data_IF_110686744834
#
_entry.id   IF_110686744834
#
_cell.length_a   1.000
_cell.length_b   1.000
_cell.length_c   1.000
_cell.angle_alpha   90.00
_cell.angle_beta   90.00
_cell.angle_gamma   90.00
#
_symmetry.space_group_name_H-M   'P 1'
#
loop_
_entity.id
_entity.type
_entity.pdbx_description
1 polymer ?
#
# COMPACT_ATOMS: atom_id res chain seq x y z
N UNK A 1 -4.39 4.47 16.19
CA UNK A 1 -3.75 3.63 15.71
C UNK A 1 -4.31 3.33 14.54
N UNK A 2 -4.03 3.42 13.25
CA UNK A 2 -4.83 3.16 12.38
C UNK A 2 -5.39 1.88 11.43
N UNK A 3 -5.88 1.02 10.70
CA UNK A 3 -6.11 -0.14 10.24
C UNK A 3 -5.11 -0.23 9.30
N UNK A 4 -4.23 0.49 8.88
CA UNK A 4 -3.04 0.46 7.65
C UNK A 4 -1.82 0.93 7.69
N UNK A 5 -1.15 0.31 7.62
CA UNK A 5 0.28 1.23 7.42
C UNK A 5 0.85 1.32 5.70
N UNK A 6 1.33 2.45 5.36
CA UNK A 6 1.80 2.75 4.30
C UNK A 6 3.51 2.85 4.18
N UNK A 7 3.90 2.52 3.56
CA UNK A 7 5.52 2.62 3.20
C UNK A 7 6.02 3.05 2.18
N UNK A 8 6.75 3.75 1.50
CA UNK A 8 6.98 4.31 0.07
C UNK A 8 8.43 4.43 -0.32
N UNK A 9 8.49 3.72 -1.11
CA UNK A 9 10.34 4.26 -1.72
C UNK A 9 10.18 5.21 -3.04
N UNK A 10 11.18 5.97 -3.10
CA UNK A 10 10.91 7.21 -3.96
C UNK A 10 12.19 6.91 -4.92
N UNK A 11 12.11 7.43 -5.90
CA UNK A 11 13.55 7.22 -6.85
C UNK A 11 14.07 8.44 -6.54
N UNK A 12 15.37 8.55 -6.25
CA UNK A 12 16.25 9.42 -6.03
C UNK A 12 16.54 10.56 -7.52
N UNK A 13 16.21 10.07 -8.67
CA UNK A 13 16.69 10.66 -10.13
C UNK A 13 15.35 11.47 -10.58
N UNK A 14 13.97 11.74 -9.79
CA UNK A 14 12.69 11.89 -10.00
C UNK A 14 13.35 13.39 -9.84
N UNK A 15 12.64 14.60 -11.13
CA UNK A 15 12.78 15.37 -11.33
C UNK A 15 11.32 15.91 -10.36
N UNK A 16 11.26 15.59 -8.80
CA UNK A 16 9.64 16.44 -8.33
C UNK A 16 10.11 17.75 -8.11
N UNK A 17 9.03 18.64 -7.55
CA UNK A 17 9.53 19.82 -6.74
C UNK A 17 9.36 19.40 -5.30
N UNK A 18 8.75 18.60 -5.12
CA UNK A 18 8.78 18.58 -3.69
C UNK A 18 9.67 17.02 -2.55
N UNK A 19 9.99 17.32 -1.83
CA UNK A 19 10.76 16.01 -0.97
C UNK A 19 9.87 14.71 -0.94
N UNK A 20 10.34 13.59 -0.61
CA UNK A 20 9.52 12.80 -0.18
C UNK A 20 8.81 12.84 1.22
N UNK A 21 9.55 13.39 2.28
CA UNK A 21 8.71 13.87 3.49
C UNK A 21 7.30 14.97 3.13
N UNK A 22 8.02 15.87 2.53
CA UNK A 22 6.89 17.01 2.23
C UNK A 22 5.40 16.28 1.56
N UNK A 23 5.68 15.44 0.84
CA UNK A 23 4.75 14.46 -0.03
C UNK A 23 3.66 13.88 1.01
N UNK A 24 4.65 12.75 1.96
CA UNK A 24 3.72 12.69 3.57
C UNK A 24 3.49 13.66 4.25
N UNK A 25 3.89 14.55 4.13
CA UNK A 25 3.13 15.22 5.12
C UNK A 25 2.33 15.70 4.96
N UNK A 26 1.65 15.97 3.17
CA UNK A 26 0.55 16.35 2.88
C UNK A 26 -0.34 15.55 3.16
N UNK A 27 -0.28 14.08 2.85
CA UNK A 27 -1.37 13.58 3.43
C UNK A 27 -2.08 13.12 4.95
N UNK A 28 -0.96 13.38 5.62
CA UNK A 28 -1.17 14.16 6.75
C UNK A 28 -1.96 14.91 7.08
N UNK A 29 -1.62 15.92 6.60
CA UNK A 29 -2.36 17.43 6.79
C UNK A 29 -4.23 17.17 5.81
N UNK A 30 -4.12 16.51 5.14
CA UNK A 30 -5.40 16.31 3.89
C UNK A 30 -6.30 15.63 4.50
N UNK A 31 -5.75 14.61 5.35
CA UNK A 31 -7.10 13.40 5.86
C UNK A 31 -6.79 13.22 7.28
N UNK A 32 -8.00 13.58 7.90
CA UNK A 32 -8.01 13.38 9.27
C UNK A 32 -7.54 11.81 9.68
N UNK A 33 -7.96 10.83 9.23
CA UNK A 33 -7.46 9.49 9.34
C UNK A 33 -6.41 9.40 9.40
N UNK A 34 -4.96 9.74 9.01
CA UNK A 34 -3.79 10.09 8.67
C UNK A 34 -2.98 10.59 9.55
N UNK A 35 -1.86 9.71 10.42
CA UNK A 35 -0.77 9.95 10.52
C UNK A 35 0.19 9.38 9.97
N UNK A 36 1.24 9.85 11.02
CA UNK A 36 2.46 9.05 10.81
C UNK A 36 2.95 7.87 11.61
N UNK A 37 3.30 6.85 10.66
CA UNK A 37 3.74 5.58 11.38
C UNK A 37 4.84 5.52 12.58
N UNK A 38 4.67 4.92 13.43
CA UNK A 38 5.75 5.00 15.04
C UNK A 38 6.47 3.60 14.42
N UNK A 39 6.23 2.76 13.66
CA UNK A 39 7.42 1.42 13.22
C UNK A 39 7.87 1.85 12.28
N UNK A 40 9.27 1.60 12.27
CA UNK A 40 9.96 1.62 11.05
C UNK A 40 10.28 0.37 10.26
N UNK A 41 10.21 0.34 8.77
CA UNK A 41 10.65 -0.68 8.30
C UNK A 41 12.19 -0.94 8.15
N UNK A 42 12.83 -1.59 8.41
CA UNK A 42 14.93 -1.82 7.75
C UNK A 42 14.50 -2.34 5.90
N UNK A 43 14.30 -1.37 5.38
CA UNK A 43 14.48 -0.95 3.96
C UNK A 43 15.94 -0.72 4.09
N UNK A 44 16.55 -1.60 2.90
CA UNK A 44 17.83 -1.38 2.21
C UNK A 44 17.44 -0.52 0.47
N UNK A 45 17.78 0.80 1.14
CA UNK A 45 17.58 1.69 0.03
C UNK A 45 18.68 1.26 -0.84
N UNK A 46 18.01 0.67 -2.40
CA UNK A 46 19.14 0.43 -3.21
C UNK A 46 19.59 1.70 -3.54
N UNK A 47 20.93 1.79 -4.33
CA UNK A 47 21.39 3.47 -4.94
C UNK A 47 20.57 4.08 -5.50
N UNK A 48 19.75 3.99 -5.88
CA UNK A 48 18.83 4.64 -6.77
C UNK A 48 17.29 5.60 -6.27
N UNK A 49 17.46 4.74 -4.49
CA UNK A 49 15.80 5.02 -4.16
C UNK A 49 16.19 5.67 -2.76
N UNK A 50 15.10 6.65 -2.59
CA UNK A 50 14.96 6.98 -0.58
C UNK A 50 14.08 6.96 -0.49
N UNK A 51 13.98 6.12 0.79
CA UNK A 51 12.84 5.62 2.11
C UNK A 51 13.18 6.87 3.14
N UNK A 52 11.79 7.20 2.92
CA UNK A 52 11.03 8.19 3.99
C UNK A 52 11.40 7.31 5.71
N UNK A 53 11.98 8.50 6.37
CA UNK A 53 12.22 7.31 7.96
C UNK A 53 10.92 7.31 8.38
N UNK A 54 9.78 7.41 7.80
CA UNK A 54 8.29 7.56 8.59
C UNK A 54 7.39 7.19 7.22
N UNK A 55 6.39 6.00 7.86
CA UNK A 55 5.09 5.75 6.89
C UNK A 55 4.29 6.47 7.19
N UNK A 56 2.81 5.92 6.46
CA UNK A 56 1.69 6.41 6.99
C UNK A 56 0.89 5.65 8.18
N UNK A 57 0.29 5.66 8.80
CA UNK A 57 -0.91 5.12 9.74
C UNK A 57 -1.96 5.57 9.15
N UNK A 58 -3.08 4.70 8.44
CA UNK A 58 -4.00 4.79 8.20
C UNK A 58 -5.48 4.39 8.85
N UNK A 59 -6.27 5.37 9.24
CA UNK A 59 -7.14 4.77 10.18
C UNK A 59 -8.53 4.19 8.93
N UNK A 60 -8.95 4.59 8.05
CA UNK A 60 -9.60 4.49 7.00
C UNK A 60 -9.52 3.97 5.68
N UNK A 61 -10.26 3.26 4.65
CA UNK A 61 -10.18 2.45 4.01
C UNK A 61 -10.39 3.17 2.71
N UNK A 62 -11.03 4.07 2.75
CA UNK A 62 -11.34 4.40 1.10
C UNK A 62 -10.43 6.27 1.55
N UNK A 63 -9.72 6.64 2.59
CA UNK A 63 -8.30 7.49 2.46
C UNK A 63 -6.80 6.74 1.96
N UNK A 64 -6.85 5.58 2.91
CA UNK A 64 -6.05 4.31 2.02
C UNK A 64 -5.92 4.05 0.68
N UNK A 65 -7.06 3.76 0.02
CA UNK A 65 -7.11 3.26 -1.68
C UNK A 65 -6.87 4.66 -2.21
N UNK A 66 -7.51 6.15 -1.74
CA UNK A 66 -6.85 7.42 -2.30
C UNK A 66 -5.51 7.33 -2.54
N UNK A 67 -4.87 7.27 -1.01
CA UNK A 67 -3.26 7.50 -1.07
C UNK A 67 -2.71 6.44 -2.33
N UNK A 68 -3.08 5.20 -1.83
CA UNK A 68 -2.46 4.17 -2.83
C UNK A 68 -2.55 4.55 -4.59
N UNK A 69 -3.72 4.88 -4.70
CA UNK A 69 -4.46 5.73 -6.39
C UNK A 69 -3.32 6.29 -6.65
N UNK A 70 -3.33 7.18 -5.92
CA UNK A 70 -2.32 9.19 -5.93
C UNK A 70 -0.85 8.76 -5.66
N UNK A 71 -0.26 7.88 -5.02
CA UNK A 71 0.93 7.36 -5.44
C UNK A 71 1.07 6.66 -6.66
N UNK A 72 0.40 5.64 -6.51
CA UNK A 72 0.94 4.78 -7.97
C UNK A 72 0.67 5.32 -8.89
N UNK A 73 0.45 6.46 -9.62
CA UNK A 73 0.20 7.14 -10.70
C UNK A 73 1.22 8.26 -10.58
N UNK A 74 1.89 8.65 -9.45
CA UNK A 74 3.17 9.41 -8.91
C UNK A 74 4.43 8.77 -9.56
N UNK A 75 5.07 9.46 -10.89
CA UNK A 75 6.88 8.95 -10.90
C UNK A 75 8.09 8.52 -10.27
N UNK A 76 7.47 9.92 -9.22
CA UNK A 76 8.33 9.98 -8.43
C UNK A 76 8.33 8.58 -7.50
N UNK A 77 7.41 7.85 -7.22
CA UNK A 77 7.11 6.80 -6.62
C UNK A 77 8.20 5.25 -7.35
N UNK A 78 8.71 4.49 -6.63
CA UNK A 78 9.51 3.28 -7.01
C UNK A 78 8.23 1.84 -6.74
N UNK A 79 8.19 2.45 -5.77
CA UNK A 79 7.17 0.93 -5.07
C UNK A 79 6.71 1.58 -3.89
N UNK A 80 5.80 0.58 -3.10
CA UNK A 80 4.76 0.23 -1.94
C UNK A 80 4.89 -0.82 -1.55
N UNK A 81 4.93 -0.82 0.00
CA UNK A 81 4.74 -1.41 0.77
C UNK A 81 3.09 -1.38 1.44
N UNK A 82 1.95 -2.16 1.45
CA UNK A 82 0.84 -1.81 2.28
C UNK A 82 -0.11 -1.92 3.41
N UNK A 83 1.47 -2.61 3.94
CA UNK A 83 1.15 -2.89 5.75
C UNK A 83 2.55 -2.87 6.18
N UNK A 84 2.86 -2.98 7.32
CA UNK A 84 4.07 -2.95 8.17
C UNK A 84 3.90 -3.39 9.63
N UNK A 85 4.77 -3.02 10.26
CA UNK A 85 4.75 -3.52 11.86
C UNK A 85 3.65 -2.83 12.91
N UNK A 86 3.02 -1.32 12.38
CA UNK A 86 1.36 -1.28 12.82
C UNK A 86 0.13 -1.47 12.09
N UNK A 87 0.52 -2.20 11.39
CA UNK A 87 -1.01 -3.08 10.82
C UNK A 87 -1.67 -3.71 10.79
N UNK A 88 -3.01 -3.35 10.98
CA UNK A 88 -4.44 -3.99 11.98
C UNK A 88 -4.58 -5.07 10.79
N UNK A 89 -5.05 -4.44 9.43
CA UNK A 89 -5.47 -5.05 8.36
C UNK A 89 -4.26 -5.25 6.87
N UNK A 90 -4.44 -6.03 6.21
CA UNK A 90 -3.50 -6.84 5.39
C UNK A 90 -3.82 -6.23 3.73
N UNK A 91 -3.92 -5.21 3.35
CA UNK A 91 -4.63 -5.19 1.57
C UNK A 91 -3.63 -5.84 0.24
N UNK A 92 -3.92 -6.08 -0.06
CA UNK A 92 -3.18 -7.09 -1.33
C UNK A 92 -4.00 -6.02 -2.85
N UNK A 93 -2.97 -5.56 -3.72
CA UNK A 93 -4.05 -4.90 -4.82
C UNK A 93 -3.68 -5.96 -6.00
N UNK A 94 -4.79 -6.51 -6.56
CA UNK A 94 -5.67 -7.56 -7.32
C UNK A 94 -5.79 -7.02 -8.55
N UNK A 95 -6.13 -7.42 -9.96
CA UNK A 95 -6.89 -7.04 -11.26
C UNK A 95 -7.63 -7.77 -11.02
N UNK A 96 -9.28 -7.04 -11.74
CA UNK A 96 -10.73 -7.30 -11.52
C UNK A 96 -10.95 -8.95 -12.27
N UNK A 97 -10.04 -9.11 -13.06
CA UNK A 97 -10.45 -10.11 -13.38
C UNK A 97 -9.87 -11.80 -12.23
N UNK A 98 -9.20 -11.36 -11.73
CA UNK A 98 -8.40 -12.39 -10.96
C UNK A 98 -9.39 -12.68 -9.16
N UNK A 99 -10.43 -11.98 -9.15
CA UNK A 99 -11.39 -12.20 -8.08
C UNK A 99 -12.08 -13.13 -7.93
N UNK A 100 -12.64 -13.70 -9.47
CA UNK A 100 -12.95 -14.85 -9.87
C UNK A 100 -12.62 -15.83 -9.14
N UNK A 101 -10.95 -15.74 -8.85
CA UNK A 101 -10.02 -17.01 -8.53
C UNK A 101 -10.36 -16.95 -6.87
N UNK A 102 -10.96 -16.71 -5.91
CA UNK A 102 -11.05 -16.22 -4.67
C UNK A 102 -11.79 -17.66 -4.94
N UNK A 103 -11.55 -18.38 -3.38
CA UNK A 103 -12.34 -19.70 -3.37
C UNK A 103 -13.38 -19.45 -2.13
N UNK A 104 -13.31 -18.08 -1.13
CA UNK A 104 -14.04 -17.67 -0.47
C UNK A 104 -14.08 -16.36 -0.26
N UNK A 105 -14.87 -15.69 -0.94
CA UNK A 105 -14.91 -13.98 -1.22
C UNK A 105 -15.39 -13.51 0.16
N UNK A 106 -16.07 -13.75 0.48
CA UNK A 106 -16.82 -13.30 1.52
C UNK A 106 -16.15 -13.35 2.92
N UNK A 107 -14.68 -14.27 2.81
CA UNK A 107 -13.92 -13.68 3.80
C UNK A 107 -13.08 -12.27 3.94
N UNK A 108 -13.35 -11.50 2.68
CA UNK A 108 -12.65 -10.21 2.49
C UNK A 108 -13.27 -8.67 2.47
N UNK A 109 -12.60 -8.04 2.66
CA UNK A 109 -13.35 -6.42 2.13
C UNK A 109 -12.67 -6.36 1.03
N UNK A 110 -13.71 -5.47 -0.36
CA UNK A 110 -13.05 -5.66 -1.48
C UNK A 110 -13.35 -3.57 -1.46
N UNK A 111 -12.22 -3.06 -2.18
CA UNK A 111 -12.54 -1.93 -2.53
C UNK A 111 -11.41 -1.42 -4.19
N UNK A 112 -12.34 -1.15 -4.97
CA UNK A 112 -12.15 -0.83 -5.92
C UNK A 112 -11.61 0.39 -5.83
N UNK A 113 -9.54 0.34 -6.75
CA UNK A 113 -9.38 1.69 -6.85
C UNK A 113 -9.02 2.32 -8.08
N UNK A 114 -9.34 1.43 -8.88
CA UNK A 114 -9.93 2.22 -10.64
C UNK A 114 -10.49 0.83 -11.16
N UNK A 115 -10.55 1.16 -12.62
CA UNK A 115 -11.40 0.32 -13.88
C UNK A 115 -10.39 -0.88 -13.68
N UNK A 116 -9.71 -1.68 -13.44
CA UNK A 116 -8.70 -2.55 -13.12
C UNK A 116 -8.42 -3.27 -12.03
N UNK A 117 -8.23 -2.35 -10.91
CA UNK A 117 -7.70 -2.67 -9.57
C UNK A 117 -8.29 -2.57 -9.16
N UNK A 118 -8.60 -3.82 -7.36
CA UNK A 118 -9.01 -3.80 -6.51
C UNK A 118 -7.66 -4.34 -5.14
N UNK A 119 -8.13 -3.32 -3.97
CA UNK A 119 -7.64 -3.74 -2.98
C UNK A 119 -8.58 -4.81 -2.67
N UNK A 120 -7.76 -6.15 -2.07
CA UNK A 120 -8.68 -7.13 -1.23
C UNK A 120 -8.31 -6.84 0.80
N UNK A 121 -8.86 -6.61 0.97
CA UNK A 121 -8.56 -6.38 2.31
C UNK A 121 -8.45 -7.52 3.09
N UNK A 122 -7.07 -8.34 4.02
CA UNK A 122 -7.83 -9.24 4.48
C UNK A 122 -7.23 -8.86 6.05
N UNK A 123 -7.66 -9.67 6.97
CA UNK A 123 -8.50 -9.51 8.87
C UNK A 123 -6.79 -9.53 9.23
N UNK A 124 -6.20 -10.70 8.80
CA UNK A 124 -4.56 -11.32 9.07
C UNK A 124 -3.81 -11.97 7.77
N UNK A 125 -2.54 -11.95 8.42
CA UNK A 125 -1.45 -12.66 7.54
C UNK A 125 -2.07 -13.97 7.02
N UNK A 126 -2.51 -15.33 7.59
CA UNK A 126 -3.01 -16.22 6.74
C UNK A 126 -4.30 -15.93 5.83
N UNK A 127 -4.97 -15.27 5.96
CA UNK A 127 -6.14 -14.50 4.93
C UNK A 127 -5.38 -14.14 3.93
N UNK A 128 -4.18 -13.43 4.20
CA UNK A 128 -3.63 -12.64 2.85
C UNK A 128 -2.82 -13.73 2.19
N UNK A 129 -2.14 -15.17 2.54
CA UNK A 129 -1.65 -15.77 2.12
C UNK A 129 -2.55 -16.57 1.54
N UNK A 130 -3.53 -17.11 1.70
CA UNK A 130 -4.61 -17.93 1.00
C UNK A 130 -5.16 -17.18 -0.30
N UNK A 131 -5.59 -15.62 0.07
CA UNK A 131 -6.08 -15.08 -1.12
C UNK A 131 -5.07 -15.20 -2.18
N UNK A 132 -3.33 -14.68 -1.64
CA UNK A 132 -2.43 -14.80 -3.02
C UNK A 132 -2.09 -16.11 -3.52
N UNK A 133 -2.86 -17.41 -2.67
CA UNK A 133 -2.30 -18.42 -2.99
C UNK A 133 -3.81 -18.53 -4.00
N UNK A 134 -5.22 -18.72 -3.64
CA UNK A 134 -6.04 -18.56 -5.27
C UNK A 134 -6.15 -17.35 -6.01
N UNK A 135 -5.75 -16.52 -6.16
CA UNK A 135 -5.71 -15.68 -7.46
C UNK A 135 -4.22 -15.81 -7.78
N UNK A 136 -3.20 -16.67 -7.49
CA UNK A 136 -2.09 -16.98 -8.13
C UNK A 136 -1.73 -15.61 -8.88
N UNK A 137 -0.25 -15.97 -9.07
CA UNK A 137 1.15 -14.54 -9.23
C UNK A 137 0.28 -13.81 -10.59
N UNK A 138 -0.44 -14.02 -11.76
CA UNK A 138 -0.85 -13.43 -12.84
C UNK A 138 -1.87 -12.58 -12.27
N UNK A 139 -2.48 -12.76 -11.02
CA UNK A 139 -3.24 -11.97 -11.12
C UNK A 139 -2.96 -10.83 -9.98
N UNK A 140 -1.95 -10.61 -9.19
CA UNK A 140 -1.34 -10.34 -8.59
C UNK A 140 -0.69 -8.31 -9.16
N UNK A 141 -1.12 -7.71 -8.60
CA UNK A 141 -0.49 -6.19 -9.10
C UNK A 141 0.87 -6.23 -8.64
N UNK A 142 2.26 -5.74 -9.34
CA UNK A 142 3.07 -5.51 -8.27
C UNK A 142 2.93 -4.27 -8.04
N UNK A 143 4.16 -4.54 -6.78
CA UNK A 143 4.50 -2.91 -5.89
C UNK A 143 3.09 -2.74 -4.75
N UNK A 144 2.91 -4.42 -4.16
CA UNK A 144 2.17 -4.26 -3.08
C UNK A 144 2.33 -5.04 -1.65
N UNK A 145 3.68 -5.60 -1.57
CA UNK A 145 4.36 -6.71 -0.83
C UNK A 145 4.91 -6.35 0.68
N UNK A 146 4.74 -7.03 1.46
CA UNK A 146 4.65 -6.99 2.59
C UNK A 146 6.66 -6.29 3.26
N UNK A 147 7.05 -6.06 2.03
CA UNK A 147 8.82 -5.32 2.43
C UNK A 147 9.60 -4.83 1.24
N UNK A 148 10.39 -4.48 1.57
CA UNK A 148 11.58 -3.85 0.42
C UNK A 148 12.78 -4.67 1.12
#
# INVERSE_FOLDING_TARGET
MGAFSLYVQYRKDAETSESAEELLERYVDEYESVGYETGRIDADPGPDVVVPDRGLDIGDIEDFASIVADLRDDPAVHSMSLWGPGSQRYPVRVYHHALRELSDPDRYQFHAIDDRETLVVCEGPADLDQAREDIGAAGLVEGGTAKF
#
